data_IF_779387281356
#
_entry.id   IF_779387281356
#
_cell.length_a   1.000
_cell.length_b   1.000
_cell.length_c   1.000
_cell.angle_alpha   90.00
_cell.angle_beta   90.00
_cell.angle_gamma   90.00
#
_symmetry.space_group_name_H-M   'P 1'
#
loop_
_entity.id
_entity.type
_entity.pdbx_description
1 polymer ?
#
# COMPACT_ATOMS: atom_id res chain seq x y z
N UNK A 1 26.68 -9.83 12.96
CA UNK A 1 25.41 -10.18 12.23
C UNK A 1 24.20 -9.57 13.21
N UNK A 2 23.66 -8.84 12.40
CA UNK A 2 22.47 -8.86 12.91
C UNK A 2 21.41 -9.75 12.83
N UNK A 3 20.27 -10.38 13.88
CA UNK A 3 19.60 -11.12 14.08
C UNK A 3 18.53 -10.57 12.75
N UNK A 4 18.37 -12.01 11.90
CA UNK A 4 17.14 -11.58 10.72
C UNK A 4 16.10 -11.78 11.73
N UNK A 5 15.28 -10.65 12.06
CA UNK A 5 13.99 -10.73 11.99
C UNK A 5 13.31 -12.05 11.56
N UNK A 6 12.29 -12.89 12.05
CA UNK A 6 11.26 -13.42 10.92
C UNK A 6 10.99 -12.50 10.31
N UNK A 7 10.93 -12.76 8.62
CA UNK A 7 10.25 -11.93 7.94
C UNK A 7 9.05 -12.33 7.93
N UNK A 8 8.02 -11.90 7.77
CA UNK A 8 6.41 -12.11 8.33
C UNK A 8 6.24 -13.00 6.91
N UNK A 9 5.38 -14.29 6.91
CA UNK A 9 4.57 -15.09 6.22
C UNK A 9 3.99 -14.18 5.49
N UNK A 10 3.44 -12.96 5.51
CA UNK A 10 2.50 -12.36 4.57
C UNK A 10 2.67 -10.28 4.81
N UNK A 11 2.99 -9.99 3.86
CA UNK A 11 3.63 -8.77 3.68
C UNK A 11 2.80 -7.93 2.20
N UNK A 12 2.53 -6.84 3.03
CA UNK A 12 0.89 -6.30 2.22
C UNK A 12 2.56 -4.57 1.57
N UNK A 13 2.82 -4.25 0.28
CA UNK A 13 3.09 -3.47 -0.16
C UNK A 13 2.17 -2.25 -0.74
N UNK A 14 2.07 -1.13 -0.15
CA UNK A 14 1.06 -0.14 -0.88
C UNK A 14 1.76 1.08 -1.68
N UNK A 15 1.22 0.89 -2.48
CA UNK A 15 1.47 2.01 -3.40
C UNK A 15 1.03 3.19 -3.59
N UNK A 16 1.63 4.33 -3.43
CA UNK A 16 0.70 5.09 -3.29
C UNK A 16 1.13 6.61 -4.34
N UNK A 17 0.09 7.54 -4.68
CA UNK A 17 0.32 8.40 -5.11
C UNK A 17 1.55 9.73 -4.75
N UNK A 18 2.99 10.15 -4.42
CA UNK A 18 3.29 11.05 -3.82
C UNK A 18 3.29 12.25 -3.39
N UNK A 19 2.32 12.82 -4.32
CA UNK A 19 2.01 13.86 -4.79
C UNK A 19 1.07 14.44 -4.37
N UNK A 20 -0.04 13.51 -3.08
CA UNK A 20 -1.65 13.29 -2.90
C UNK A 20 -1.30 13.34 -1.16
N UNK A 21 -1.93 14.65 -0.87
CA UNK A 21 -2.22 14.28 0.65
C UNK A 21 -2.76 13.60 1.68
N UNK A 22 -3.73 13.07 1.05
CA UNK A 22 -4.83 11.83 1.33
C UNK A 22 -3.93 11.04 1.22
N UNK A 23 -3.08 10.54 -0.02
CA UNK A 23 -2.13 9.35 0.93
C UNK A 23 -1.28 9.63 1.64
N UNK A 24 -0.71 10.47 1.80
CA UNK A 24 0.12 11.15 2.95
C UNK A 24 -0.28 10.50 4.18
N UNK A 25 -1.51 11.07 4.22
CA UNK A 25 -2.25 10.91 5.85
C UNK A 25 -2.67 9.28 6.15
N UNK A 26 -3.13 8.98 5.19
CA UNK A 26 -3.51 7.28 5.00
C UNK A 26 -2.14 6.72 5.17
N UNK A 27 -1.02 6.61 4.65
CA UNK A 27 -0.20 5.88 5.18
C UNK A 27 0.20 6.47 6.15
N UNK A 28 0.61 7.00 6.68
CA UNK A 28 1.08 7.86 8.34
C UNK A 28 -0.43 6.93 9.08
N UNK A 29 -1.32 6.95 9.24
CA UNK A 29 -2.27 6.43 9.80
C UNK A 29 -1.96 5.24 9.68
N UNK A 30 -2.04 4.14 8.34
CA UNK A 30 -1.42 2.80 8.96
C UNK A 30 -0.39 2.55 9.46
N UNK A 31 0.75 3.25 9.18
CA UNK A 31 2.10 3.46 9.37
C UNK A 31 2.02 3.08 11.41
N UNK A 32 1.32 4.02 11.90
CA UNK A 32 0.86 4.01 13.15
C UNK A 32 -0.11 2.89 14.01
N UNK A 33 -1.09 2.37 13.07
CA UNK A 33 -1.85 1.09 13.41
C UNK A 33 -0.99 -0.52 13.49
N UNK A 34 0.23 -0.02 12.10
CA UNK A 34 0.49 -1.30 12.07
C UNK A 34 1.52 -1.89 13.29
N UNK A 35 1.06 -2.35 14.03
CA UNK A 35 1.77 -2.80 15.59
C UNK A 35 2.29 -4.17 15.16
N UNK A 36 2.67 -4.88 14.09
CA UNK A 36 2.86 -5.74 13.42
C UNK A 36 4.15 -6.02 12.37
N UNK A 37 4.00 -4.60 11.63
CA UNK A 37 5.19 -4.46 10.27
C UNK A 37 4.90 -5.11 9.54
N UNK A 38 3.84 -5.52 8.70
CA UNK A 38 3.32 -6.08 7.71
C UNK A 38 3.24 -5.14 6.55
N UNK A 39 2.88 -4.11 7.03
CA UNK A 39 2.62 -2.85 5.67
C UNK A 39 3.81 -2.28 5.40
N UNK A 40 3.82 -1.97 4.31
CA UNK A 40 5.00 -1.01 3.66
C UNK A 40 4.51 -0.43 2.62
N UNK A 41 5.62 0.74 2.76
CA UNK A 41 5.04 1.98 1.35
C UNK A 41 6.02 2.23 0.58
N UNK A 42 5.79 2.37 -0.61
CA UNK A 42 6.25 2.85 -2.03
C UNK A 42 5.33 3.92 -2.93
N UNK A 43 6.39 5.15 -3.29
CA UNK A 43 5.53 5.44 -4.34
C UNK A 43 5.43 4.89 -5.83
N UNK A 44 4.59 4.86 -6.47
CA UNK A 44 4.27 4.60 -7.80
C UNK A 44 5.11 4.89 -8.68
N UNK A 45 5.19 6.25 -8.50
CA UNK A 45 6.41 7.01 -9.29
C UNK A 45 7.93 6.70 -9.27
N UNK A 46 8.25 5.92 -8.23
CA UNK A 46 9.74 5.32 -7.78
C UNK A 46 9.89 4.56 -8.67
N UNK A 47 11.46 3.53 -8.61
CA UNK A 47 12.29 2.91 -9.80
C UNK A 47 11.59 1.14 -9.16
N UNK A 48 11.58 1.65 -7.64
CA UNK A 48 11.16 0.27 -7.42
C UNK A 48 9.74 0.00 -7.13
N UNK A 49 8.98 0.88 -6.87
CA UNK A 49 6.95 1.48 -7.40
C UNK A 49 6.75 0.53 -8.74
N UNK A 50 7.19 0.87 -9.41
CA UNK A 50 7.13 0.57 -10.81
C UNK A 50 7.50 -0.51 -11.63
N UNK A 51 8.68 -1.27 -10.43
CA UNK A 51 9.02 -2.59 -10.19
C UNK A 51 7.99 -3.51 -9.91
N UNK A 52 7.73 -3.48 -8.53
CA UNK A 52 6.83 -3.61 -7.70
C UNK A 52 5.56 -3.93 -8.58
N UNK A 53 4.94 -3.11 -9.23
CA UNK A 53 4.01 -3.03 -9.58
C UNK A 53 3.57 -3.86 -11.34
N UNK A 54 5.23 -3.93 -11.97
CA UNK A 54 5.24 -4.71 -13.39
C UNK A 54 5.18 -6.17 -13.06
N UNK A 55 6.04 -6.67 -11.20
CA UNK A 55 5.82 -8.14 -10.87
C UNK A 55 4.35 -8.76 -10.79
N UNK A 56 3.20 -7.66 -10.24
CA UNK A 56 2.26 -8.41 -9.55
C UNK A 56 0.91 -7.88 -10.84
N UNK A 57 1.49 -7.52 -12.25
CA UNK A 57 0.64 -7.10 -13.49
C UNK A 57 -0.17 -5.90 -13.34
N UNK A 58 0.11 -4.98 -12.41
CA UNK A 58 -0.71 -3.96 -12.49
C UNK A 58 0.15 -2.34 -12.88
N UNK A 59 -1.20 -1.76 -13.99
CA UNK A 59 -0.75 -0.87 -14.41
C UNK A 59 0.01 0.07 -13.48
N UNK A 60 0.77 1.28 -13.43
CA UNK A 60 1.12 2.50 -13.16
C UNK A 60 -0.61 3.75 -13.46
N UNK A 61 -1.20 3.38 -11.94
CA UNK A 61 -1.91 4.39 -12.18
C UNK A 61 -2.21 5.20 -10.99
N UNK A 62 -1.68 6.21 -10.95
CA UNK A 62 -1.94 7.56 -10.15
C UNK A 62 -3.61 7.93 -9.54
N UNK A 63 -4.17 7.73 -10.03
CA UNK A 63 -5.69 7.86 -9.79
C UNK A 63 -5.88 7.07 -8.49
N UNK A 64 -5.59 5.72 -8.22
CA UNK A 64 -6.17 4.97 -7.54
C UNK A 64 -4.81 4.16 -7.05
N UNK A 65 -5.18 3.91 -5.30
CA UNK A 65 -4.22 3.60 -4.32
C UNK A 65 -3.82 1.66 -5.01
N UNK A 66 -2.60 1.24 -5.06
CA UNK A 66 -2.55 -0.30 -5.81
C UNK A 66 -1.66 -0.57 -4.24
N UNK A 67 -2.47 -1.87 -3.78
CA UNK A 67 -1.40 -2.88 -2.56
C UNK A 67 -1.37 -4.28 -3.52
N UNK A 68 0.10 -4.62 -3.20
CA UNK A 68 0.51 -5.90 -3.67
C UNK A 68 0.90 -6.51 -2.08
N UNK A 69 0.00 -8.12 -2.25
CA UNK A 69 -0.02 -8.71 -0.96
C UNK A 69 1.12 -9.63 -1.81
N UNK A 70 2.16 -10.07 -0.89
CA UNK A 70 2.92 -11.26 -1.33
C UNK A 70 2.83 -12.30 0.02
N UNK A 71 2.80 -13.56 -0.48
CA UNK A 71 2.85 -14.25 0.87
C UNK A 71 3.33 -15.89 -0.40
N UNK A 72 4.34 -16.67 0.58
CA UNK A 72 4.35 -17.98 0.17
C UNK A 72 4.78 -17.67 -1.00
N UNK A 73 5.47 -16.36 -1.55
CA UNK A 73 7.03 -16.23 -3.28
C UNK A 73 5.14 -15.88 -4.13
N UNK A 74 3.89 -15.62 -3.86
CA UNK A 74 3.20 -15.37 -5.17
C UNK A 74 3.08 -13.86 -4.39
N UNK A 75 2.80 -12.81 -5.67
CA UNK A 75 2.69 -11.54 -5.52
C UNK A 75 0.76 -11.35 -6.22
N UNK A 76 0.15 -10.79 -5.51
CA UNK A 76 -1.15 -10.31 -6.20
C UNK A 76 -1.37 -8.83 -5.93
N UNK A 77 -1.94 -8.30 -6.76
CA UNK A 77 -2.17 -6.80 -6.81
C UNK A 77 -3.74 -6.58 -6.50
N UNK A 78 -4.06 -6.01 -5.69
CA UNK A 78 -5.42 -5.17 -5.25
C UNK A 78 -5.25 -3.54 -5.41
N UNK A 79 -6.31 -3.03 -6.47
CA UNK A 79 -6.86 -1.62 -6.16
C UNK A 79 -7.91 -0.99 -5.73
N UNK A 80 -8.22 0.12 -5.47
CA UNK A 80 -9.31 0.69 -4.64
C UNK A 80 -9.59 0.29 -3.67
N UNK A 81 -11.14 0.26 -3.58
CA UNK A 81 -11.39 -0.17 -1.99
C UNK A 81 -11.12 -1.76 -1.61
N UNK A 82 -10.37 -2.52 -2.39
CA UNK A 82 -10.25 -3.72 -2.69
C UNK A 82 -8.65 -3.71 -1.47
N UNK A 83 -7.71 -2.88 -2.01
CA UNK A 83 -6.59 -2.52 -1.66
C UNK A 83 -6.58 -1.74 -0.32
N UNK A 84 -7.49 -0.66 0.08
CA UNK A 84 -7.69 0.07 1.27
C UNK A 84 -8.22 -1.08 2.31
N UNK A 85 -9.52 -1.77 2.01
CA UNK A 85 -9.50 -3.07 3.35
C UNK A 85 -9.27 -3.74 3.57
N UNK A 86 -7.97 -4.58 2.61
CA UNK A 86 -7.36 -5.73 2.65
C UNK A 86 -6.19 -5.59 3.31
N UNK A 87 -5.71 -3.93 3.13
CA UNK A 87 -4.28 -3.09 4.45
C UNK A 87 -4.92 -3.28 5.40
N UNK A 88 -6.14 -2.87 6.01
CA UNK A 88 -7.10 -2.69 7.40
C UNK A 88 -7.27 -4.25 7.76
N UNK A 89 -7.28 -5.15 7.08
CA UNK A 89 -7.76 -6.25 7.62
C UNK A 89 -6.40 -6.95 7.82
N UNK A 90 -5.36 -6.79 7.26
CA UNK A 90 -3.60 -7.79 7.70
C UNK A 90 -3.15 -6.51 9.15
N UNK A 91 -4.01 -5.39 9.73
CA UNK A 91 -3.20 -4.54 10.83
C UNK A 91 -4.07 -5.53 12.11
N UNK A 92 -4.78 -6.57 12.08
CA UNK A 92 -5.17 -7.32 13.24
C UNK A 92 -6.08 -6.60 13.83
N UNK A 93 -6.88 -6.98 14.98
CA UNK A 93 -8.09 -6.65 15.43
C UNK A 93 -7.32 -5.28 16.58
N UNK A 94 -8.36 -4.39 16.64
CA UNK A 94 -9.90 -4.30 15.77
C UNK A 94 -10.09 -3.91 14.42
N UNK A 95 -9.05 -3.66 14.14
CA UNK A 95 -8.64 -3.29 12.89
C UNK A 95 -9.41 -4.33 11.38
N UNK A 96 -8.78 -5.35 11.44
CA UNK A 96 -9.56 -6.25 10.85
C UNK A 96 -11.00 -6.71 10.83
N UNK A 97 -11.71 -6.10 11.30
CA UNK A 97 -13.33 -6.00 11.53
C UNK A 97 -13.63 -5.37 10.27
N UNK A 98 -12.84 -4.12 9.46
CA UNK A 98 -12.96 -3.65 8.20
C UNK A 98 -12.99 -4.74 7.25
N UNK A 99 -12.25 -5.91 7.45
CA UNK A 99 -12.51 -6.74 6.35
C UNK A 99 -13.71 -7.46 6.39
N UNK A 100 -14.60 -7.22 6.68
CA UNK A 100 -15.92 -7.89 6.57
C UNK A 100 -16.65 -6.57 5.51
N UNK A 101 -16.23 -5.32 5.19
CA UNK A 101 -16.59 -4.30 3.99
C UNK A 101 -16.75 -5.53 3.06
N UNK A 102 -15.49 -6.30 2.62
CA UNK A 102 -14.78 -7.15 1.31
C UNK A 102 -16.62 -7.94 1.03
N UNK A 103 -17.29 -8.06 1.73
CA UNK A 103 -18.33 -8.81 1.87
C UNK A 103 -19.66 -8.10 0.68
N UNK A 104 -19.56 -6.84 0.73
CA UNK A 104 -20.41 -5.45 0.06
C UNK A 104 -19.61 -5.88 -1.36
N UNK A 105 -20.90 -5.54 -2.11
CA UNK A 105 -20.33 -5.62 -3.77
C UNK A 105 -19.62 -4.75 -4.15
N UNK A 106 -18.24 -5.22 -5.04
CA UNK A 106 -16.93 -4.19 -5.36
C UNK A 106 -17.85 -2.70 -6.35
N UNK A 107 -18.66 -2.82 -6.87
CA UNK A 107 -19.56 -2.16 -7.28
C UNK A 107 -19.99 -1.04 -6.46
N UNK A 108 -20.38 -1.22 -5.35
CA UNK A 108 -20.53 -0.24 -4.27
C UNK A 108 -19.23 1.06 -3.50
N UNK A 109 -18.21 -0.59 -3.50
CA UNK A 109 -17.11 0.11 -2.75
C UNK A 109 -16.38 0.53 -3.93
N UNK A 110 -16.01 0.23 -4.65
CA UNK A 110 -15.61 1.30 -5.72
C UNK A 110 -16.19 2.63 -6.57
N UNK A 111 -17.51 2.46 -6.05
CA UNK A 111 -18.49 3.76 -6.40
C UNK A 111 -17.90 4.78 -5.74
N UNK A 112 -17.94 4.69 -4.43
CA UNK A 112 -17.60 5.37 -3.30
C UNK A 112 -16.14 5.61 -3.44
N UNK A 113 -15.02 4.90 -3.22
CA UNK A 113 -13.93 4.95 -3.95
C UNK A 113 -13.45 5.82 -4.81
N UNK A 114 -13.94 5.53 -5.58
CA UNK A 114 -14.01 6.77 -6.69
C UNK A 114 -14.68 8.26 -6.88
N UNK A 115 -15.48 8.51 -5.78
CA UNK A 115 -16.03 9.52 -5.71
C UNK A 115 -15.27 10.78 -4.39
N UNK A 116 -14.40 9.60 -3.63
CA UNK A 116 -13.61 10.35 -2.79
C UNK A 116 -12.16 10.25 -3.94
N UNK A 117 -11.84 9.90 -4.36
CA UNK A 117 -10.52 9.88 -4.86
C UNK A 117 -11.02 10.79 -6.45
N UNK A 118 -11.90 11.07 -6.76
CA UNK A 118 -12.27 12.58 -7.58
C UNK A 118 -12.05 13.64 -6.54
N UNK A 119 -12.75 14.00 -5.59
CA UNK A 119 -12.83 15.02 -4.96
C UNK A 119 -11.68 15.08 -3.87
N UNK A 120 -10.72 14.32 -3.28
CA UNK A 120 -9.57 14.03 -2.78
C UNK A 120 -8.11 15.57 -2.76
N UNK A 121 -8.21 16.01 -4.32
CA UNK A 121 -7.69 17.04 -4.46
C UNK A 121 -8.19 18.34 -4.17
N UNK A 122 -9.48 18.75 -4.01
CA UNK A 122 -10.71 19.75 -3.42
C UNK A 122 -10.85 19.72 -1.91
N UNK A 123 -11.43 19.00 -1.09
CA UNK A 123 -10.89 18.77 -0.18
C UNK A 123 -9.39 18.86 0.96
N UNK A 124 -8.62 17.61 0.39
CA UNK A 124 -7.33 17.28 1.02
C UNK A 124 -6.03 18.59 0.52
N UNK A 125 -5.97 18.74 -0.46
CA UNK A 125 -5.42 19.52 -1.52
C UNK A 125 -3.96 18.78 -1.89
N UNK A 126 -2.89 19.43 -2.58
CA UNK A 126 -2.17 18.80 -2.89
C UNK A 126 -0.84 19.23 -1.89
N UNK A 127 0.01 17.68 -1.87
CA UNK A 127 1.51 18.27 -1.32
C UNK A 127 2.45 19.12 -1.30
N UNK A 128 2.15 20.49 -2.22
CA UNK A 128 2.42 21.53 -2.48
C UNK A 128 4.17 20.81 -3.38
N UNK A 129 4.39 19.81 -4.17
CA UNK A 129 5.31 19.25 -4.86
C UNK A 129 6.29 18.56 -3.88
N UNK A 130 6.45 18.53 -2.52
CA UNK A 130 7.41 17.40 -1.94
C UNK A 130 7.05 16.41 -1.92
N UNK A 131 7.57 15.29 -2.42
CA UNK A 131 7.06 13.89 -2.18
C UNK A 131 7.76 13.17 -1.27
N UNK A 132 7.81 14.12 0.50
CA UNK A 132 8.37 14.03 1.56
C UNK A 132 7.32 13.03 2.31
N UNK A 133 7.34 11.78 1.99
CA UNK A 133 6.91 10.52 3.12
C UNK A 133 7.68 11.13 4.55
N UNK A 134 6.45 11.06 5.35
CA UNK A 134 6.49 10.95 6.62
C UNK A 134 7.57 10.23 6.97
N UNK A 135 8.35 10.83 7.72
CA UNK A 135 9.45 10.31 8.47
C UNK A 135 8.93 8.66 8.91
N UNK A 136 8.22 8.60 9.84
CA UNK A 136 8.12 6.99 10.26
C UNK A 136 7.10 6.48 8.70
N UNK A 137 7.03 6.85 7.91
CA UNK A 137 6.55 6.08 6.49
C UNK A 137 7.70 5.65 5.74
N UNK A 138 8.93 6.89 5.50
CA UNK A 138 10.37 6.90 5.23
C UNK A 138 10.97 5.21 5.62
N UNK A 139 10.79 5.19 6.94
CA UNK A 139 11.69 3.92 7.64
C UNK A 139 10.71 2.74 7.25
N UNK A 140 9.53 2.48 6.92
CA UNK A 140 8.85 1.11 5.79
C UNK A 140 8.94 1.50 4.27
N UNK A 141 9.75 1.90 4.01
CA UNK A 141 9.85 2.15 2.30
C UNK A 141 10.52 0.39 1.75
N UNK A 142 10.14 0.10 0.82
CA UNK A 142 10.55 -1.36 0.59
C UNK A 142 11.76 -0.54 -0.27
N UNK A 143 13.20 -1.60 0.08
CA UNK A 143 14.05 -1.15 -0.45
C UNK A 143 15.27 -0.76 1.04
N UNK A 144 15.13 -0.39 2.32
CA UNK A 144 15.20 -0.58 3.23
C UNK A 144 14.79 -1.73 4.43
N UNK A 145 14.46 -2.29 4.09
CA UNK A 145 13.60 -3.38 4.73
C UNK A 145 13.22 -4.68 4.15
N UNK A 146 12.49 -4.46 3.18
CA UNK A 146 12.57 -6.19 2.24
C UNK A 146 13.06 -7.00 2.15
N UNK A 147 13.24 -7.99 1.90
CA UNK A 147 13.60 -8.96 1.39
C UNK A 147 13.96 -8.61 0.45
N UNK A 148 15.33 -8.82 -0.54
CA UNK A 148 14.96 -8.76 -1.95
C UNK A 148 15.29 -10.11 -2.44
N UNK A 149 14.31 -10.59 -2.01
CA UNK A 149 13.47 -11.96 -2.89
C UNK A 149 12.27 -11.56 -3.34
N UNK A 150 11.90 -10.45 -2.71
CA UNK A 150 10.57 -9.81 -3.10
C UNK A 150 10.83 -9.22 -5.10
N UNK A 151 11.67 -8.34 -4.32
CA UNK A 151 12.73 -7.84 -5.80
C UNK A 151 12.69 -8.53 -6.80
N UNK A 152 13.05 -10.03 -6.64
CA UNK A 152 13.96 -10.88 -7.72
C UNK A 152 12.42 -11.98 -8.35
N UNK A 153 11.66 -12.38 -7.01
CA UNK A 153 10.28 -12.91 -8.03
C UNK A 153 9.74 -12.55 -9.06
N UNK A 154 10.10 -11.95 -9.85
CA UNK A 154 9.73 -11.64 -11.24
C UNK A 154 10.82 -12.27 -12.35
N UNK A 155 11.14 -13.29 -12.53
CA UNK A 155 11.80 -13.95 -13.31
C UNK A 155 11.27 -13.94 -14.60
N UNK A 156 11.48 -13.71 -15.57
CA UNK A 156 11.33 -13.66 -17.16
C UNK A 156 9.98 -13.37 -17.90
#
# INVERSE_FOLDING_TARGET
>A
MAPSEPTPSRVLVTLIDGDCALCSRYARLVSWLDTKGVVYFETQQSAVGKKVLRNAKQPVDLSTIVVVEVANGTAVGYTKSTAVLRTFAALGVPWSVAGVLLFVPTVVRDGVYTFVAKHRLKVFGANGGSCALPDAVARRRVGLGLPKQLLLSGGD
#
